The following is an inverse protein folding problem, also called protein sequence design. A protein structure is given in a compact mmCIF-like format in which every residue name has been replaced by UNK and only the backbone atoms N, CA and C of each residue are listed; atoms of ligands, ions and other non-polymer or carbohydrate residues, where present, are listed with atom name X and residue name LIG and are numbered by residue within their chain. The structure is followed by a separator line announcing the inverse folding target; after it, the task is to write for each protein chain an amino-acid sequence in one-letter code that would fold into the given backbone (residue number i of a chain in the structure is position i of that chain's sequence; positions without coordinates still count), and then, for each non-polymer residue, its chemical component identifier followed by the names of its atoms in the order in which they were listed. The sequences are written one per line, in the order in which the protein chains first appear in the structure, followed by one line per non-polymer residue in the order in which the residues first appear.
data_IF_199350154813
#
_entry.id   IF_199350154813
#
_cell.length_a   1.000
_cell.length_b   1.000
_cell.length_c   1.000
_cell.angle_alpha   90.00
_cell.angle_beta   90.00
_cell.angle_gamma   90.00
#
_symmetry.space_group_name_H-M   'P 1'
#
loop_
_entity.id
_entity.type
_entity.pdbx_description
1 polymer ?
#
# COMPACT_ATOMS: atom_id res chain seq x y z
N UNK A 1 12.82 -4.45 -26.06
CA UNK A 1 13.38 -3.68 -25.26
C UNK A 1 12.05 -2.31 -24.67
N UNK A 2 11.44 -2.36 -23.35
CA UNK A 2 10.93 -1.65 -23.48
C UNK A 2 11.27 -0.21 -22.97
N UNK A 3 10.80 1.03 -23.66
CA UNK A 3 11.38 2.33 -23.83
C UNK A 3 10.78 3.22 -23.13
N UNK A 4 9.71 2.56 -22.09
CA UNK A 4 9.52 2.96 -20.80
C UNK A 4 10.31 2.79 -19.56
N UNK A 5 9.88 4.00 -18.91
CA UNK A 5 10.77 3.58 -17.63
C UNK A 5 10.30 3.03 -16.48
N UNK A 6 9.36 2.67 -16.79
CA UNK A 6 8.73 2.00 -15.60
C UNK A 6 8.26 0.04 -15.73
N UNK A 7 8.86 -0.72 -15.24
CA UNK A 7 8.97 -2.12 -15.51
C UNK A 7 8.54 -3.12 -14.29
N UNK A 8 8.45 -2.29 -13.52
CA UNK A 8 7.70 -2.92 -12.08
C UNK A 8 7.18 -1.77 -11.36
N UNK A 9 5.84 -2.15 -11.03
CA UNK A 9 5.28 -1.21 -10.15
C UNK A 9 4.60 -1.79 -8.94
N UNK A 10 4.32 -0.96 -7.98
CA UNK A 10 4.44 -1.31 -6.60
C UNK A 10 3.13 -0.64 -5.95
N UNK A 11 1.95 -1.42 -5.76
CA UNK A 11 0.88 -0.71 -5.25
C UNK A 11 0.88 -0.70 -3.63
N UNK A 12 0.78 0.26 -3.21
CA UNK A 12 0.94 -0.07 -1.39
C UNK A 12 -0.53 0.60 -1.69
N UNK A 13 -1.19 -0.09 -0.63
CA UNK A 13 -2.49 0.17 -0.36
C UNK A 13 -2.71 0.18 1.18
N UNK A 14 -3.68 0.68 1.71
CA UNK A 14 -4.31 1.39 2.90
C UNK A 14 -5.26 -0.29 3.69
N UNK A 15 -5.98 -0.86 2.30
CA UNK A 15 -7.28 -1.57 2.13
C UNK A 15 -8.39 -0.65 3.39
N UNK A 16 -8.30 0.45 2.52
CA UNK A 16 -10.00 1.06 2.57
C UNK A 16 -10.70 1.04 1.88
N UNK A 17 -12.07 1.40 1.34
CA UNK A 17 -12.79 1.61 0.15
C UNK A 17 -12.09 2.10 -0.74
N UNK A 18 -11.20 2.72 -0.97
CA UNK A 18 -10.48 3.55 -2.01
C UNK A 18 -9.52 2.58 -2.66
N UNK A 19 -8.96 1.63 -2.16
CA UNK A 19 -8.39 0.48 -2.46
C UNK A 19 -8.49 0.34 -3.57
N UNK A 20 -9.81 -0.21 -4.04
CA UNK A 20 -9.98 -0.40 -5.67
C UNK A 20 -10.01 0.38 -6.53
N UNK A 21 -10.49 1.38 -6.11
CA UNK A 21 -9.90 2.71 -7.29
C UNK A 21 -8.83 2.54 -7.63
N UNK A 22 -7.69 2.84 -6.20
CA UNK A 22 -6.30 3.11 -6.60
C UNK A 22 -5.35 2.27 -7.35
N UNK A 23 -6.12 0.47 -7.00
CA UNK A 23 -5.67 -0.52 -7.52
C UNK A 23 -6.36 -0.60 -9.35
N UNK A 24 -7.12 -0.07 -9.23
CA UNK A 24 -7.64 -0.31 -11.11
C UNK A 24 -6.81 0.69 -11.79
N UNK A 25 -5.84 1.93 -11.31
CA UNK A 25 -5.35 2.66 -11.78
C UNK A 25 -4.30 2.37 -12.37
N UNK A 26 -3.62 1.80 -10.87
CA UNK A 26 -2.07 1.25 -10.75
C UNK A 26 -2.22 -0.30 -12.11
N UNK A 27 -3.34 -0.88 -11.95
CA UNK A 27 -3.50 -1.99 -13.04
C UNK A 27 -3.48 -1.51 -14.42
N UNK A 28 -4.45 -0.39 -14.87
CA UNK A 28 -4.15 0.28 -15.80
C UNK A 28 -3.41 0.86 -16.52
N UNK A 29 -2.58 1.25 -15.60
CA UNK A 29 -1.17 1.79 -16.19
C UNK A 29 -0.17 0.91 -16.61
N UNK A 30 -0.28 -0.37 -15.54
CA UNK A 30 0.98 -1.13 -15.82
C UNK A 30 0.55 -2.14 -17.00
N UNK A 31 -0.49 -2.30 -17.22
CA UNK A 31 -1.23 -2.93 -18.69
C UNK A 31 -0.11 -1.75 -19.53
N UNK A 32 -0.93 -0.77 -19.99
CA UNK A 32 -0.42 0.75 -20.52
C UNK A 32 1.31 -0.16 -21.07
N UNK A 33 1.55 0.37 -19.52
CA UNK A 33 3.33 0.46 -19.98
C UNK A 33 3.61 -1.19 -19.96
N UNK A 34 3.21 -2.79 -20.05
CA UNK A 34 3.75 -3.26 -20.16
C UNK A 34 4.91 -4.04 -18.61
N UNK A 35 4.32 -3.07 -17.88
CA UNK A 35 4.76 -3.59 -15.96
C UNK A 35 4.35 -4.39 -15.56
N UNK A 36 5.27 -5.22 -14.88
CA UNK A 36 4.59 -5.62 -13.98
C UNK A 36 3.93 -4.98 -12.32
N UNK A 37 2.79 -5.64 -12.18
CA UNK A 37 2.48 -5.09 -10.90
C UNK A 37 2.31 -5.67 -9.81
N UNK A 38 3.18 -5.24 -8.08
CA UNK A 38 3.19 -5.63 -6.94
C UNK A 38 2.19 -5.44 -6.15
N UNK A 39 1.73 -5.74 -5.64
CA UNK A 39 0.46 -5.28 -4.05
C UNK A 39 1.38 -5.22 -2.65
N UNK A 40 1.37 -4.18 -1.79
CA UNK A 40 1.82 -4.68 -0.67
C UNK A 40 0.39 -3.54 0.37
N UNK A 41 0.85 -4.16 1.42
CA UNK A 41 -0.24 -3.41 2.63
C UNK A 41 0.82 -3.45 3.74
N UNK A 42 0.64 -2.22 4.65
CA UNK A 42 1.83 -2.21 5.57
C UNK A 42 0.71 -2.29 6.83
N UNK A 43 1.05 -2.92 7.83
CA UNK A 43 0.33 -2.93 9.50
C UNK A 43 1.13 -2.44 9.84
N UNK A 44 0.48 -1.42 10.43
CA UNK A 44 1.23 -0.53 11.75
C UNK A 44 0.83 -0.71 12.52
N UNK A 45 1.53 -1.88 13.86
CA UNK A 45 0.68 -2.09 14.82
C UNK A 45 1.51 -1.97 16.31
N UNK A 46 1.37 -0.78 17.19
CA UNK A 46 1.76 -0.27 18.10
C UNK A 46 1.49 -0.51 18.97
N UNK A 47 2.05 -2.35 19.63
CA UNK A 47 1.28 -2.24 21.00
C UNK A 47 1.64 -1.53 22.72
N UNK A 48 0.49 -1.24 22.77
CA UNK A 48 0.48 -0.70 24.04
C UNK A 48 0.83 -1.57 25.24
N UNK A 49 2.37 -1.55 25.71
CA UNK A 49 2.40 -2.00 26.85
C UNK A 49 1.41 -2.11 28.10
N UNK A 50 1.29 -3.21 28.08
CA UNK A 50 0.17 -3.59 29.19
C UNK A 50 1.35 -3.31 30.51
N UNK A 51 0.63 -2.46 31.63
CA UNK A 51 1.36 -2.50 32.68
C UNK A 51 1.40 -3.85 33.16
N UNK A 52 2.35 -4.50 32.94
CA UNK A 52 2.15 -5.97 33.54
C UNK A 52 1.86 -7.21 32.67
N UNK A 53 1.23 -8.18 32.83
CA UNK A 53 1.37 -9.63 32.79
C UNK A 53 0.96 -9.94 31.43
N UNK A 54 0.94 -8.97 30.24
CA UNK A 54 0.17 -9.70 29.03
C UNK A 54 0.45 -9.10 27.56
N UNK A 55 2.09 -10.25 27.37
CA UNK A 55 2.42 -10.22 26.05
C UNK A 55 1.70 -10.77 25.12
N UNK A 56 1.60 -11.80 25.91
CA UNK A 56 0.62 -12.39 24.87
C UNK A 56 -0.73 -12.06 23.89
N UNK A 57 -1.51 -11.50 24.47
CA UNK A 57 -2.47 -11.30 23.99
C UNK A 57 -2.18 -10.19 22.84
N UNK A 58 -1.53 -9.18 22.82
CA UNK A 58 -0.51 -8.28 21.86
C UNK A 58 -0.34 -9.24 20.57
N UNK A 59 0.42 -10.06 21.17
CA UNK A 59 1.00 -11.00 19.77
C UNK A 59 0.07 -11.45 18.92
N UNK A 60 -0.94 -11.85 20.01
CA UNK A 60 -2.07 -12.70 19.01
C UNK A 60 -3.22 -11.61 17.97
N UNK A 61 -2.99 -10.44 18.58
CA UNK A 61 -3.78 -9.24 18.23
C UNK A 61 -2.99 -8.85 16.98
N UNK A 62 -1.95 -9.52 17.05
CA UNK A 62 -0.75 -8.68 15.46
C UNK A 62 -1.12 -9.47 14.28
N UNK A 63 -1.12 -10.59 15.05
CA UNK A 63 -1.25 -11.91 14.13
C UNK A 63 -2.95 -12.48 13.62
N UNK A 64 -3.41 -11.79 14.01
CA UNK A 64 -5.08 -12.02 13.74
C UNK A 64 -4.93 -10.69 12.67
N UNK A 65 -4.72 -9.60 12.65
CA UNK A 65 -4.60 -8.20 11.91
C UNK A 65 -3.98 -8.57 10.95
N UNK A 66 -2.74 -9.50 10.87
CA UNK A 66 -1.82 -9.64 9.27
C UNK A 66 -2.61 -10.81 8.81
N UNK A 67 -3.66 -12.13 9.33
CA UNK A 67 -4.05 -12.90 8.85
C UNK A 67 -5.24 -12.27 7.68
N UNK A 68 -6.16 -11.60 8.70
CA UNK A 68 -7.31 -10.27 7.83
C UNK A 68 -6.66 -9.65 6.83
N UNK A 69 -5.61 -8.67 7.18
CA UNK A 69 -5.14 -8.00 6.34
C UNK A 69 -4.55 -9.32 5.01
N UNK A 70 -3.95 -10.09 4.96
CA UNK A 70 -3.65 -10.83 3.71
C UNK A 70 -5.32 -11.19 2.99
N UNK A 71 -6.09 -12.00 3.84
CA UNK A 71 -7.16 -12.46 3.04
C UNK A 71 -7.48 -11.07 2.39
N UNK A 72 -7.58 -10.03 2.66
CA UNK A 72 -8.33 -8.57 2.21
C UNK A 72 -7.43 -7.96 1.16
N UNK A 73 -6.42 -8.35 1.07
CA UNK A 73 -4.96 -8.04 -0.19
C UNK A 73 -5.37 -8.87 -1.08
N UNK A 74 -5.43 -10.30 -1.00
CA UNK A 74 -5.80 -11.17 -1.42
C UNK A 74 -6.88 -11.24 -2.28
N UNK A 75 -8.17 -11.03 -1.33
CA UNK A 75 -9.45 -10.60 -2.11
C UNK A 75 -9.46 -9.36 -3.28
N UNK A 76 -8.68 -8.12 -2.98
CA UNK A 76 -8.34 -6.96 -3.71
C UNK A 76 -7.22 -7.46 -4.80
N UNK A 77 -6.33 -8.44 -4.79
CA UNK A 77 -6.64 -8.77 -6.05
C UNK A 77 -7.10 -9.15 -7.23
N UNK A 78 -7.85 -10.53 -6.11
CA UNK A 78 -8.63 -11.31 -7.27
C UNK A 78 -10.12 -9.94 -7.95
N UNK A 79 -10.54 -9.29 -7.04
CA UNK A 79 -11.15 -8.13 -7.57
C UNK A 79 -10.56 -7.61 -8.95
N UNK A 80 -9.49 -7.14 -8.82
CA UNK A 80 -8.95 -6.33 -9.91
C UNK A 80 -8.40 -7.29 -10.80
N UNK A 81 -8.87 -8.60 -11.18
CA UNK A 81 -8.88 -9.63 -12.12
C UNK A 81 -6.97 -9.97 -11.97
N UNK A 82 -6.00 -9.83 -11.18
CA UNK A 82 -4.65 -10.21 -11.28
C UNK A 82 -4.62 -11.00 -9.71
N UNK A 83 -5.27 -12.35 -9.77
CA UNK A 83 -4.87 -12.63 -8.51
C UNK A 83 -3.61 -13.80 -8.29
N UNK A 84 -2.98 -13.65 -9.69
CA UNK A 84 -1.96 -14.25 -9.96
C UNK A 84 -0.65 -13.24 -9.47
N UNK A 85 -0.68 -11.95 -9.28
CA UNK A 85 -0.31 -10.83 -8.95
C UNK A 85 0.21 -10.93 -7.57
N UNK A 86 1.80 -10.93 -7.59
CA UNK A 86 2.25 -11.38 -6.43
C UNK A 86 1.63 -10.19 -5.57
N UNK A 87 1.66 -10.36 -4.13
CA UNK A 87 1.12 -9.29 -3.17
C UNK A 87 1.62 -9.99 -1.90
N UNK A 88 1.95 -8.69 -0.77
CA UNK A 88 2.18 -9.21 0.67
C UNK A 88 2.02 -8.41 1.34
N UNK A 89 2.11 -8.26 2.74
CA UNK A 89 1.83 -7.52 3.96
C UNK A 89 2.55 -8.04 4.69
N UNK A 90 3.30 -6.71 5.32
CA UNK A 90 4.35 -6.67 6.27
C UNK A 90 3.92 -5.96 7.52
N UNK A 91 4.57 -5.67 8.60
CA UNK A 91 4.11 -5.37 9.81
C UNK A 91 5.45 -4.46 10.17
N UNK A 92 4.96 -3.63 10.73
CA UNK A 92 6.18 -2.39 10.79
C UNK A 92 5.82 -0.71 10.50
N UNK A 93 6.79 -0.47 9.96
CA UNK A 93 6.41 1.24 9.99
C UNK A 93 6.09 1.47 8.06
N UNK A 94 5.00 2.30 7.96
CA UNK A 94 4.89 2.10 6.60
C UNK A 94 5.72 2.75 5.88
N UNK A 95 6.85 3.66 6.19
CA UNK A 95 7.52 4.46 5.32
C UNK A 95 8.91 3.70 4.97
N UNK A 96 9.17 2.67 6.39
CA UNK A 96 10.46 2.15 6.10
C UNK A 96 10.16 1.06 5.36
N UNK A 97 8.94 0.30 5.54
CA UNK A 97 8.81 -1.01 4.98
C UNK A 97 8.23 -0.63 3.43
N UNK A 98 7.95 0.15 2.81
CA UNK A 98 7.65 0.43 1.88
C UNK A 98 8.82 0.84 0.87
N UNK A 99 9.31 1.69 1.63
CA UNK A 99 11.01 1.85 1.31
C UNK A 99 11.77 0.51 0.67
N UNK A 100 12.33 -0.61 1.85
CA UNK A 100 12.66 -1.71 2.01
C UNK A 100 12.02 -2.49 0.45
N UNK A 101 11.05 -2.72 0.49
CA UNK A 101 10.40 -3.75 -0.09
C UNK A 101 10.54 -3.15 -1.69
N UNK A 102 10.44 -1.77 -1.77
CA UNK A 102 10.52 -0.87 -3.16
C UNK A 102 12.14 -1.26 -3.26
N UNK A 103 13.23 -1.31 -2.96
CA UNK A 103 14.46 -1.50 -3.18
C UNK A 103 14.65 -2.89 -2.82
N UNK A 104 14.19 -3.80 -2.44
CA UNK A 104 14.37 -5.46 -2.43
C UNK A 104 13.53 -5.92 -3.82
N UNK A 105 12.78 -5.65 -4.15
CA UNK A 105 11.84 -6.23 -5.42
C UNK A 105 12.22 -4.93 -6.56
N UNK A 106 13.17 -3.86 -6.63
CA UNK A 106 13.58 -3.36 -7.71
C UNK A 106 12.58 -2.68 -8.04
N UNK A 107 11.60 -1.72 -7.64
CA UNK A 107 10.52 -1.25 -8.25
C UNK A 107 11.09 -0.11 -8.63
N UNK A 108 10.31 0.30 -9.66
CA UNK A 108 10.59 1.67 -10.44
C UNK A 108 9.51 2.58 -10.49
N UNK A 109 8.34 2.81 -9.95
CA UNK A 109 7.30 3.50 -9.61
C UNK A 109 6.55 2.77 -8.57
N UNK A 110 6.23 3.66 -7.19
CA UNK A 110 5.05 3.13 -6.27
C UNK A 110 3.97 4.23 -6.52
N UNK A 111 3.02 3.08 -6.18
CA UNK A 111 1.76 4.23 -6.77
C UNK A 111 1.11 4.04 -5.61
N UNK A 112 0.21 4.79 -4.50
CA UNK A 112 -0.54 5.07 -3.65
C UNK A 112 -1.63 5.86 -3.79
N UNK A 113 -2.40 5.99 -2.57
CA UNK A 113 -3.41 6.98 -2.52
C UNK A 113 -3.15 8.14 -1.98
N UNK A 114 -3.46 9.26 -2.60
CA UNK A 114 -3.93 10.46 -1.88
C UNK A 114 -4.86 10.93 -1.49
N UNK A 115 -5.59 11.28 -0.04
CA UNK A 115 -7.16 11.20 0.16
C UNK A 115 -7.03 12.56 0.91
N UNK A 116 -7.82 13.16 0.54
CA UNK A 116 -8.10 14.85 1.39
C UNK A 116 -9.64 14.40 1.89
N UNK A 117 -9.19 14.77 3.81
CA UNK A 117 -9.65 14.81 4.41
C UNK A 117 -9.69 16.04 5.66
N UNK A 118 -11.00 16.56 5.78
CA UNK A 118 -11.16 17.98 6.18
C UNK A 118 -10.90 17.32 7.57
N UNK A 119 -10.13 18.61 8.08
CA UNK A 119 -9.88 18.58 9.47
C UNK A 119 -8.47 17.51 10.04
N UNK A 120 -8.23 16.80 9.20
CA UNK A 120 -7.22 15.53 9.89
C UNK A 120 -6.35 15.33 8.49
N UNK A 121 -6.41 16.32 7.59
CA UNK A 121 -5.32 15.84 6.11
C UNK A 121 -4.07 15.58 6.34
N UNK A 122 -3.66 16.54 7.22
CA UNK A 122 -2.33 16.51 7.51
C UNK A 122 -1.91 15.39 8.24
N UNK A 123 -2.82 14.80 9.26
CA UNK A 123 -2.40 13.36 10.00
C UNK A 123 -2.90 12.43 8.39
N UNK A 124 -3.59 12.37 8.07
CA UNK A 124 -4.25 11.14 6.48
C UNK A 124 -2.64 11.40 5.89
N UNK A 125 -2.05 12.75 5.00
CA UNK A 125 -0.97 12.47 4.35
C UNK A 125 0.30 12.40 4.43
N UNK A 126 0.04 11.98 6.02
CA UNK A 126 1.86 12.03 6.64
C UNK A 126 2.32 10.68 5.74
N UNK A 127 1.90 9.77 5.68
CA UNK A 127 2.15 8.66 5.24
C UNK A 127 2.54 9.13 3.67
N UNK A 128 2.05 9.66 2.64
CA UNK A 128 2.08 9.71 1.16
C UNK A 128 3.25 10.36 1.32
N UNK A 129 3.48 11.91 1.99
CA UNK A 129 4.49 12.55 1.76
C UNK A 129 5.94 12.05 2.27
N UNK A 130 5.85 11.18 3.54
CA UNK A 130 6.91 10.59 3.98
C UNK A 130 7.19 9.33 2.91
N UNK A 131 6.43 8.62 2.53
CA UNK A 131 6.78 8.10 1.12
C UNK A 131 7.80 8.63 0.63
N UNK A 132 7.09 9.81 -0.30
CA UNK A 132 7.27 10.83 -1.35
C UNK A 132 8.89 11.05 -1.41
N UNK A 133 9.30 11.48 0.52
CA UNK A 133 10.55 11.43 0.36
C UNK A 133 11.38 10.68 0.80
N UNK A 134 11.21 9.67 1.21
CA UNK A 134 12.29 8.43 1.00
C UNK A 134 11.86 7.57 0.34
N UNK A 135 11.16 7.51 -0.91
CA UNK A 135 11.33 6.42 -2.09
C UNK A 135 12.46 6.60 -2.56
N UNK A 136 13.19 5.16 -3.34
CA UNK A 136 14.41 5.40 -3.93
C UNK A 136 14.00 5.53 -5.58
N UNK A 137 12.28 5.49 -5.57
CA UNK A 137 12.45 5.45 -7.40
C UNK A 137 10.93 6.19 -7.18
N UNK A 138 10.30 6.50 -8.22
CA UNK A 138 9.37 7.38 -8.74
C UNK A 138 8.43 7.03 -7.96
N UNK A 139 7.24 7.94 -7.66
CA UNK A 139 5.82 8.02 -6.79
C UNK A 139 4.70 8.43 -7.16
N UNK A 140 3.76 7.53 -7.99
CA UNK A 140 2.63 8.71 -8.45
C UNK A 140 1.64 8.20 -7.02
N UNK A 141 1.13 9.64 -6.74
CA UNK A 141 -0.38 9.31 -5.62
C UNK A 141 -1.45 9.84 -6.90
N UNK A 142 -1.89 8.60 -6.53
CA UNK A 142 -3.22 8.99 -7.26
C UNK A 142 -4.89 9.40 -6.31
N UNK A 143 -5.15 10.62 -6.78
CA UNK A 143 -6.08 11.27 -5.94
C UNK A 143 -7.42 10.25 -5.65
N UNK A 144 -8.12 10.28 -4.32
CA UNK A 144 -9.04 9.87 -3.82
C UNK A 144 -9.60 10.49 -3.03
N UNK A 145 -11.21 10.34 -2.86
CA UNK A 145 -11.84 11.42 -2.55
C UNK A 145 -13.09 11.26 -2.60
N UNK A 146 -13.54 12.41 -2.60
CA UNK A 146 -14.94 12.88 -3.07
C UNK A 146 -15.24 12.97 -4.41
N UNK A 147 -16.06 11.92 -5.04
CA UNK A 147 -16.29 12.29 -6.50
C UNK A 147 -16.42 13.69 -7.14
N UNK A 148 -15.31 14.17 -7.50
CA UNK A 148 -15.19 15.85 -7.75
C UNK A 148 -16.97 16.14 -8.85
N UNK A 149 -17.66 16.91 -8.09
CA UNK A 149 -18.77 16.95 -8.92
C UNK A 149 -18.82 17.65 -10.54
N UNK A 150 -19.07 16.52 -10.94
CA UNK A 150 -19.34 16.64 -12.82
C UNK A 150 -18.03 17.91 -13.20
#
# INVERSE_FOLDING_TARGET
MSTYPYRRILLVVDLTEDSLQIGRRARDLAATLGAELELLHVVEFVPVEPMGETLMPAVRIEDELLVRARQRLTALAAELGLPGAPHRVESGNVKAEVVRVARERQVDLIVLGSRERHGLSILVNFTEDTVLHAAPCDVLAVRVGKAAPG
#
